data_IF_540175532639
#
_entry.id   IF_540175532639
#
_cell.length_a   1.000
_cell.length_b   1.000
_cell.length_c   1.000
_cell.angle_alpha   90.00
_cell.angle_beta   90.00
_cell.angle_gamma   90.00
#
_symmetry.space_group_name_H-M   'P 1'
#
loop_
_entity.id
_entity.type
_entity.pdbx_description
1 polymer ?
#
# COMPACT_ATOMS: atom_id res chain seq x y z
N UNK A 1 14.91 -13.83 8.62
CA UNK A 1 14.10 -14.53 7.80
C UNK A 1 15.18 -15.12 6.50
N UNK A 2 15.01 -16.73 6.05
CA UNK A 2 15.86 -17.26 4.79
C UNK A 2 15.07 -16.48 3.41
N UNK A 3 15.85 -15.54 2.70
CA UNK A 3 15.36 -15.30 1.51
C UNK A 3 14.95 -16.03 0.26
N UNK A 4 15.73 -18.01 0.78
CA UNK A 4 14.73 -18.46 -0.06
C UNK A 4 13.55 -18.64 0.45
N UNK A 5 13.29 -18.54 1.53
CA UNK A 5 11.81 -19.12 2.34
C UNK A 5 11.07 -18.39 1.93
N UNK A 6 11.56 -17.10 2.25
CA UNK A 6 10.29 -15.83 1.99
C UNK A 6 9.27 -15.82 0.60
N UNK A 7 8.00 -15.52 1.50
CA UNK A 7 6.97 -15.36 0.01
C UNK A 7 6.47 -14.18 0.98
N UNK A 8 6.89 -13.34 -0.53
CA UNK A 8 6.43 -11.82 -0.32
C UNK A 8 4.51 -11.92 -1.03
N UNK A 9 3.95 -11.68 -0.50
CA UNK A 9 2.60 -11.40 -0.94
C UNK A 9 2.44 -9.58 -1.26
N UNK A 10 2.03 -9.71 -2.85
CA UNK A 10 1.58 -7.67 -2.87
C UNK A 10 0.13 -8.30 -3.19
N UNK A 11 -0.30 -6.72 -2.34
CA UNK A 11 -1.84 -6.90 -2.35
C UNK A 11 -2.45 -5.84 -3.12
N UNK A 12 -3.60 -5.63 -4.13
CA UNK A 12 -3.63 -4.44 -5.00
C UNK A 12 -5.03 -3.76 -4.44
N UNK A 13 -4.98 -2.68 -4.65
CA UNK A 13 -5.76 -1.68 -4.45
C UNK A 13 -7.07 -2.57 -4.60
N UNK A 14 -8.34 -2.34 -4.14
CA UNK A 14 -9.82 -2.64 -4.84
C UNK A 14 -9.95 -3.02 -5.99
N UNK A 15 -11.19 -2.89 -6.34
CA UNK A 15 -11.56 -3.88 -8.00
C UNK A 15 -12.07 -2.86 -8.52
N UNK A 16 -11.53 -2.67 -10.31
CA UNK A 16 -11.93 -2.01 -10.92
C UNK A 16 -13.15 -1.41 -10.82
N UNK A 17 -13.85 -1.97 -10.24
CA UNK A 17 -15.35 -1.34 -10.60
C UNK A 17 -16.07 -0.76 -8.87
N UNK A 18 -14.93 -0.89 -8.18
CA UNK A 18 -15.36 0.13 -6.84
C UNK A 18 -15.36 1.70 -7.24
N UNK A 19 -16.56 2.23 -6.67
CA UNK A 19 -16.93 3.50 -6.64
C UNK A 19 -15.56 4.30 -6.03
N UNK A 20 -15.74 5.55 -6.55
CA UNK A 20 -14.88 6.53 -5.58
C UNK A 20 -13.49 6.40 -5.59
N UNK A 21 -12.97 5.07 -6.00
CA UNK A 21 -11.18 4.89 -5.97
C UNK A 21 -10.41 6.08 -7.13
N UNK A 22 -10.78 6.97 -7.69
CA UNK A 22 -10.25 7.83 -8.44
C UNK A 22 -9.61 8.98 -7.89
N UNK A 23 -8.81 9.86 -9.44
CA UNK A 23 -8.59 11.35 -9.18
C UNK A 23 -9.91 11.55 -9.64
N UNK A 24 -10.39 13.21 -8.63
CA UNK A 24 -11.72 13.93 -9.86
C UNK A 24 -11.53 14.32 -11.10
N UNK A 25 -10.14 14.12 -11.49
CA UNK A 25 -9.70 13.92 -13.12
C UNK A 25 -10.35 12.87 -14.04
N UNK A 26 -10.64 11.86 -12.92
CA UNK A 26 -10.28 10.41 -13.22
C UNK A 26 -8.62 9.72 -14.27
N UNK A 27 -7.82 10.53 -14.33
CA UNK A 27 -6.78 10.26 -14.79
C UNK A 27 -5.68 8.83 -13.69
N UNK A 28 -5.92 9.51 -12.29
CA UNK A 28 -5.34 8.20 -11.65
C UNK A 28 -6.72 7.04 -11.15
N UNK A 29 -6.46 5.83 -11.55
CA UNK A 29 -7.32 4.76 -10.92
C UNK A 29 -6.53 3.74 -10.00
N UNK A 30 -7.11 4.05 -8.51
CA UNK A 30 -6.22 3.08 -7.50
C UNK A 30 -6.22 1.97 -7.84
N UNK A 31 -7.38 0.86 -8.22
CA UNK A 31 -7.17 -0.27 -8.72
C UNK A 31 -5.86 -0.44 -9.41
N UNK A 32 -6.25 0.22 -10.82
CA UNK A 32 -5.42 0.33 -11.56
C UNK A 32 -3.66 0.50 -11.91
N UNK A 33 -3.28 1.79 -10.90
CA UNK A 33 -2.19 1.95 -10.39
C UNK A 33 -1.34 0.90 -9.54
N UNK A 34 -2.29 0.53 -8.61
CA UNK A 34 -1.90 -0.36 -7.38
C UNK A 34 -1.19 -1.81 -8.06
N UNK A 35 -1.58 -1.76 -9.27
CA UNK A 35 -1.64 -3.21 -10.03
C UNK A 35 -0.31 -3.44 -10.50
N UNK A 36 -0.49 -1.77 -11.29
CA UNK A 36 1.19 -1.73 -12.00
C UNK A 36 2.22 -1.23 -11.16
N UNK A 37 1.52 -0.70 -9.95
CA UNK A 37 2.97 -1.20 -8.97
C UNK A 37 3.52 -2.40 -7.93
N UNK A 38 2.35 -2.87 -8.07
CA UNK A 38 2.43 -4.80 -7.43
C UNK A 38 3.34 -5.25 -8.80
N UNK A 39 3.17 -5.18 -9.76
CA UNK A 39 3.54 -6.01 -10.97
C UNK A 39 4.97 -5.58 -10.92
N UNK A 40 5.06 -4.42 -11.05
CA UNK A 40 7.10 -3.86 -11.06
C UNK A 40 7.69 -4.09 -9.92
N UNK A 41 7.12 -3.69 -8.95
CA UNK A 41 7.73 -4.85 -7.51
C UNK A 41 7.87 -6.28 -7.50
N UNK A 42 6.87 -6.95 -8.24
CA UNK A 42 7.22 -8.63 -8.13
C UNK A 42 8.14 -8.62 -9.28
N UNK A 43 8.08 -8.14 -10.22
CA UNK A 43 9.40 -8.37 -11.76
C UNK A 43 10.90 -8.26 -10.69
N UNK A 44 10.56 -7.00 -10.24
CA UNK A 44 12.19 -6.40 -9.45
C UNK A 44 12.66 -7.40 -8.42
N UNK A 45 11.71 -7.91 -7.25
CA UNK A 45 11.84 -8.97 -6.37
C UNK A 45 11.92 -10.42 -7.15
N UNK A 46 11.68 -10.79 -7.81
CA UNK A 46 11.93 -12.24 -8.82
C UNK A 46 13.23 -11.44 -9.41
N UNK A 47 13.69 -10.96 -9.73
CA UNK A 47 14.71 -10.24 -10.78
C UNK A 47 16.19 -10.88 -9.59
N UNK A 48 15.55 -10.25 -8.30
CA UNK A 48 16.83 -10.61 -7.22
C UNK A 48 16.70 -11.48 -6.96
N UNK A 49 15.50 -12.47 -7.21
CA UNK A 49 15.67 -14.31 -6.51
C UNK A 49 14.90 -14.69 -5.24
N UNK A 50 13.70 -13.76 -5.03
CA UNK A 50 12.47 -13.70 -4.08
C UNK A 50 11.54 -14.40 -4.50
N UNK A 51 10.63 -14.84 -3.77
CA UNK A 51 9.42 -15.52 -4.33
C UNK A 51 8.14 -14.69 -4.05
N UNK A 52 7.65 -13.78 -4.95
CA UNK A 52 6.05 -13.13 -4.86
C UNK A 52 5.04 -13.42 -5.24
N UNK A 53 4.12 -13.33 -4.83
CA UNK A 53 2.55 -13.59 -5.16
C UNK A 53 2.03 -12.33 -5.20
N UNK A 54 1.11 -12.34 -6.23
CA UNK A 54 -0.13 -11.02 -6.02
C UNK A 54 -1.36 -11.42 -5.94
N UNK A 55 -2.38 -10.73 -5.01
CA UNK A 55 -3.46 -11.19 -4.83
C UNK A 55 -4.81 -11.19 -5.98
N UNK A 56 -4.42 -10.31 -7.10
CA UNK A 56 -5.21 -10.13 -8.00
C UNK A 56 -6.01 -11.03 -8.61
N UNK A 57 -5.70 -12.00 -9.17
CA UNK A 57 -5.92 -12.90 -9.97
C UNK A 57 -6.41 -14.05 -9.32
N UNK A 58 -6.26 -14.30 -8.08
CA UNK A 58 -7.14 -15.46 -6.90
C UNK A 58 -8.36 -14.59 -6.52
N UNK A 59 -8.42 -13.39 -6.75
CA UNK A 59 -9.25 -12.16 -6.74
C UNK A 59 -10.70 -12.13 -7.73
N UNK A 60 -9.84 -11.93 -8.87
CA UNK A 60 -10.51 -11.94 -10.22
C UNK A 60 -11.80 -13.84 -10.47
N UNK A 61 -10.89 -14.59 -9.91
CA UNK A 61 -10.82 -16.20 -10.14
C UNK A 61 -12.63 -16.28 -9.33
N UNK A 62 -12.70 -15.37 -8.02
CA UNK A 62 -13.87 -15.55 -6.79
C UNK A 62 -14.63 -14.83 -7.35
N UNK A 63 -14.70 -14.09 -8.45
CA UNK A 63 -15.68 -13.03 -8.63
C UNK A 63 -17.56 -13.65 -9.00
N UNK A 64 -17.96 -14.54 -8.75
CA UNK A 64 -19.14 -14.71 -8.68
C UNK A 64 -20.62 -13.79 -8.05
N UNK A 65 -20.44 -12.21 -8.36
CA UNK A 65 -21.36 -11.39 -7.52
C UNK A 65 -22.42 -11.06 -8.44
N UNK A 66 -23.05 -11.31 -9.53
CA UNK A 66 -23.86 -10.92 -10.50
C UNK A 66 -25.24 -10.24 -9.29
N UNK A 67 -25.35 -8.84 -9.52
CA UNK A 67 -26.46 -8.22 -9.00
C UNK A 67 -25.96 -7.39 -7.15
N UNK A 68 -25.20 -7.84 -6.76
CA UNK A 68 -24.48 -7.50 -5.19
C UNK A 68 -24.64 -6.29 -5.37
N UNK A 69 -24.87 -5.49 -3.63
CA UNK A 69 -24.52 -4.52 -3.89
C UNK A 69 -22.94 -4.19 -3.55
N UNK A 70 -22.66 -3.09 -3.44
CA UNK A 70 -21.06 -2.31 -3.50
C UNK A 70 -20.50 -2.67 -2.06
N UNK A 71 -21.45 -2.83 -1.34
CA UNK A 71 -21.10 -3.49 0.10
C UNK A 71 -20.59 -4.74 0.01
N UNK A 72 -21.60 -5.56 -0.13
CA UNK A 72 -21.17 -7.21 -0.56
C UNK A 72 -19.91 -7.53 -1.31
N UNK A 73 -20.03 -6.70 -2.15
CA UNK A 73 -18.96 -6.68 -3.58
C UNK A 73 -17.66 -6.51 -2.76
N UNK A 74 -16.95 -5.38 -1.82
CA UNK A 74 -15.95 -4.74 -1.06
C UNK A 74 -15.95 -6.30 0.16
N UNK A 75 -17.00 -6.55 1.28
CA UNK A 75 -16.69 -7.65 2.05
C UNK A 75 -15.83 -8.91 1.10
N UNK A 76 -16.51 -9.39 0.13
CA UNK A 76 -16.14 -10.50 -0.66
C UNK A 76 -14.99 -10.55 -1.02
N UNK A 77 -14.76 -8.96 -1.52
CA UNK A 77 -13.08 -9.02 -1.78
C UNK A 77 -12.18 -8.98 -0.74
N UNK A 78 -12.58 -8.86 0.08
CA UNK A 78 -11.82 -8.59 1.58
C UNK A 78 -11.40 -9.76 1.92
N UNK A 79 -12.44 -10.38 2.08
CA UNK A 79 -11.99 -12.08 2.22
C UNK A 79 -11.46 -12.97 1.48
N UNK A 80 -11.76 -12.69 0.02
CA UNK A 80 -10.92 -13.37 -0.97
C UNK A 80 -9.27 -13.10 -0.64
N UNK A 81 -9.17 -11.80 -0.60
CA UNK A 81 -7.45 -11.45 -0.42
C UNK A 81 -7.18 -11.93 0.76
N UNK A 82 -7.76 -11.80 2.32
CA UNK A 82 -7.60 -12.38 3.14
C UNK A 82 -7.52 -14.42 3.01
N UNK A 83 -8.08 -14.79 2.36
CA UNK A 83 -8.16 -16.45 2.04
C UNK A 83 -7.22 -16.81 1.60
N UNK A 84 -6.83 -15.62 0.33
CA UNK A 84 -5.45 -16.48 -0.72
C UNK A 84 -4.46 -16.38 0.24
N UNK A 85 -4.23 -15.03 1.01
CA UNK A 85 -2.77 -14.80 1.76
C UNK A 85 -2.85 -15.92 2.93
N UNK A 86 -3.58 -16.32 3.35
CA UNK A 86 -3.96 -17.47 4.45
C UNK A 86 -4.00 -18.63 3.91
N UNK A 87 -3.82 -18.85 3.01
CA UNK A 87 -3.72 -20.57 2.18
C UNK A 87 -2.52 -20.65 1.79
N UNK A 88 -1.57 -19.37 1.45
CA UNK A 88 0.18 -19.04 1.34
C UNK A 88 0.68 -19.47 2.73
N UNK A 89 0.19 -18.44 3.75
CA UNK A 89 0.73 -18.66 5.35
C UNK A 89 0.53 -20.63 5.50
N UNK A 90 -0.79 -20.96 5.27
CA UNK A 90 -0.84 -22.81 5.38
C UNK A 90 0.10 -23.67 4.72
N UNK A 91 0.41 -22.90 3.72
CA UNK A 91 1.46 -23.73 2.67
C UNK A 91 2.58 -24.09 2.93
N UNK A 92 3.14 -22.51 3.08
CA UNK A 92 4.46 -22.02 3.34
C UNK A 92 4.96 -21.60 4.89
N UNK A 93 4.05 -21.61 5.93
CA UNK A 93 4.39 -21.27 7.24
C UNK A 93 3.98 -19.88 7.00
N UNK A 94 3.67 -19.15 8.60
CA UNK A 94 2.77 -17.86 8.46
C UNK A 94 4.33 -16.96 8.51
N UNK A 95 5.14 -17.56 9.23
CA UNK A 95 6.60 -16.98 9.63
C UNK A 95 7.75 -16.72 8.26
N UNK A 96 7.33 -17.18 7.12
CA UNK A 96 8.03 -17.43 5.68
C UNK A 96 6.98 -16.04 4.80
N UNK A 97 6.33 -15.65 5.39
CA UNK A 97 4.94 -14.79 4.77
C UNK A 97 5.01 -13.30 4.89
N UNK A 98 4.94 -12.50 4.50
CA UNK A 98 4.37 -11.45 4.42
C UNK A 98 3.27 -10.63 3.35
N UNK A 99 2.77 -9.93 3.59
CA UNK A 99 1.70 -9.12 3.50
C UNK A 99 1.65 -7.90 3.20
N UNK A 100 1.88 -6.92 1.71
CA UNK A 100 1.96 -5.61 1.40
C UNK A 100 0.76 -5.32 0.46
N UNK A 101 0.15 -4.58 1.15
CA UNK A 101 -1.44 -3.78 0.45
C UNK A 101 -1.50 -2.62 0.17
N UNK A 102 -1.02 -2.51 -1.15
CA UNK A 102 -0.75 -0.95 -1.89
C UNK A 102 -1.60 -0.35 -2.73
N UNK A 103 -2.07 1.21 -1.60
CA UNK A 103 -3.35 1.30 -1.90
C UNK A 103 -2.75 3.67 -2.07
N UNK A 104 -3.70 4.08 -2.63
CA UNK A 104 -3.71 5.32 -2.39
C UNK A 104 -5.20 6.14 -1.61
N UNK A 105 -4.71 7.19 -0.71
CA UNK A 105 -5.63 7.53 -0.01
C UNK A 105 -6.13 8.35 -0.47
N UNK A 106 -7.47 8.90 0.31
CA UNK A 106 -8.38 10.07 -0.48
C UNK A 106 -8.66 11.09 1.40
N UNK A 107 -8.65 12.12 0.62
CA UNK A 107 -9.11 13.12 2.08
C UNK A 107 -10.68 12.89 1.63
N UNK A 108 -11.45 13.02 0.75
CA UNK A 108 -12.62 13.36 0.72
C UNK A 108 -13.82 11.83 -0.05
N UNK A 109 -14.77 11.88 0.00
CA UNK A 109 -15.87 10.98 -0.76
C UNK A 109 -16.65 12.47 -1.93
N UNK A 110 -16.32 13.28 -1.92
CA UNK A 110 -16.96 14.46 -2.59
C UNK A 110 -16.61 14.23 -3.95
N UNK A 111 -15.66 14.13 -4.86
CA UNK A 111 -15.15 13.98 -6.34
C UNK A 111 -14.80 15.31 -6.92
N UNK A 112 -13.82 15.90 -5.29
CA UNK A 112 -13.30 17.84 -5.22
C UNK A 112 -12.13 17.05 -4.91
N UNK A 113 -11.30 18.31 -5.38
CA UNK A 113 -9.91 18.65 -5.02
C UNK A 113 -9.35 18.35 -3.86
N UNK A 114 -8.35 17.97 -2.91
CA UNK A 114 -8.17 19.23 -1.65
C UNK A 114 -6.63 18.83 -1.15
N UNK A 115 -6.44 19.47 -0.15
CA UNK A 115 -5.23 19.59 -0.14
C UNK A 115 -4.66 19.00 0.79
N UNK A 116 -5.11 17.59 1.47
CA UNK A 116 -4.50 16.53 2.27
C UNK A 116 -3.44 15.76 1.67
N UNK A 117 -2.35 15.48 1.86
CA UNK A 117 -0.92 14.73 1.25
C UNK A 117 -0.10 14.02 2.31
N UNK A 118 0.45 13.30 1.66
CA UNK A 118 1.60 12.49 2.97
C UNK A 118 1.42 10.89 2.56
N UNK A 119 2.39 10.35 2.68
CA UNK A 119 2.79 8.74 2.31
C UNK A 119 2.31 8.29 4.00
N UNK A 120 1.93 7.12 3.76
CA UNK A 120 1.97 6.43 5.33
C UNK A 120 1.76 5.02 5.04
N UNK A 121 2.18 4.14 6.28
CA UNK A 121 2.14 2.82 6.51
C UNK A 121 1.32 2.43 7.89
N UNK A 122 0.30 1.56 7.10
CA UNK A 122 -0.66 1.23 8.41
C UNK A 122 -0.21 -0.45 8.57
N UNK A 123 -0.44 -0.60 10.49
CA UNK A 123 -0.65 -1.92 11.20
C UNK A 123 -1.98 -2.37 11.79
N UNK A 124 -2.05 -3.33 11.68
CA UNK A 124 -3.12 -3.97 13.11
C UNK A 124 -2.51 -3.30 14.67
N UNK A 125 -3.23 -2.73 15.32
CA UNK A 125 -3.20 -2.34 16.63
C UNK A 125 -2.53 -3.26 17.38
N UNK A 126 -1.40 -2.65 18.24
CA UNK A 126 -0.41 -3.54 19.06
C UNK A 126 0.77 -3.96 18.82
N UNK A 127 1.70 -4.15 19.36
CA UNK A 127 3.04 -4.61 18.90
C UNK A 127 3.12 -5.91 18.18
N UNK A 128 3.48 -5.94 16.93
CA UNK A 128 3.71 -7.02 16.12
C UNK A 128 4.97 -6.77 15.20
N UNK A 129 4.69 -8.00 14.51
CA UNK A 129 5.84 -8.20 13.59
C UNK A 129 6.02 -7.19 12.57
N UNK A 130 4.10 -6.62 11.72
CA UNK A 130 4.32 -5.77 11.03
C UNK A 130 4.94 -4.82 10.95
N UNK A 131 5.53 -3.78 12.26
CA UNK A 131 5.84 -2.60 12.90
C UNK A 131 7.12 -2.77 12.41
N UNK A 132 7.76 -3.93 12.24
CA UNK A 132 8.86 -3.84 11.90
C UNK A 132 9.13 -3.73 9.89
N UNK A 133 8.23 -4.56 9.98
CA UNK A 133 8.04 -4.15 8.46
C UNK A 133 7.36 -2.94 8.16
N UNK A 134 6.92 -2.06 8.87
CA UNK A 134 6.54 -0.45 8.54
C UNK A 134 7.64 0.22 8.53
N UNK A 135 8.29 -0.18 9.39
CA UNK A 135 9.53 0.30 9.80
C UNK A 135 10.48 0.60 8.71
N UNK A 136 10.80 -0.68 8.08
CA UNK A 136 11.58 -0.90 6.91
C UNK A 136 10.97 0.07 6.08
N UNK A 137 9.63 0.08 5.68
CA UNK A 137 9.35 0.64 4.60
C UNK A 137 9.53 2.34 4.19
N UNK A 138 9.32 2.49 6.23
CA UNK A 138 9.31 4.38 6.14
C UNK A 138 10.93 4.69 5.99
N UNK A 139 11.80 3.81 6.51
CA UNK A 139 13.30 3.93 6.51
C UNK A 139 13.34 4.24 4.82
N UNK A 140 13.23 3.59 3.86
CA UNK A 140 13.50 3.26 2.51
C UNK A 140 12.71 4.66 1.91
N UNK A 141 11.35 5.22 2.34
CA UNK A 141 10.71 5.95 2.16
C UNK A 141 11.42 7.20 2.54
N UNK A 142 11.87 7.55 3.73
CA UNK A 142 11.97 8.98 3.93
C UNK A 142 13.65 8.86 2.73
N UNK A 143 14.08 8.09 2.35
CA UNK A 143 15.66 8.18 1.26
C UNK A 143 15.17 8.58 -0.12
N UNK A 144 13.78 7.64 -0.78
CA UNK A 144 13.29 7.55 -2.07
C UNK A 144 12.40 8.43 -2.34
N UNK A 145 11.93 9.15 -1.48
CA UNK A 145 10.47 10.16 -1.34
C UNK A 145 11.24 11.49 -1.15
N UNK A 146 12.50 11.70 -1.30
CA UNK A 146 13.14 13.26 -0.74
C UNK A 146 12.59 13.93 -1.60
N UNK A 147 12.29 14.02 -3.19
CA UNK A 147 11.68 14.62 -4.03
C UNK A 147 10.76 15.02 -3.54
N UNK A 148 9.86 14.08 -2.93
CA UNK A 148 8.22 14.51 -2.86
C UNK A 148 8.62 15.30 -1.81
N UNK A 149 8.90 15.09 -0.74
CA UNK A 149 9.22 16.11 0.45
C UNK A 149 9.34 17.35 0.53
N UNK A 150 10.33 17.82 -0.92
CA UNK A 150 10.79 19.17 -1.35
C UNK A 150 9.63 19.58 -2.17
N UNK A 151 8.69 18.60 -2.86
CA UNK A 151 7.84 19.03 -3.59
C UNK A 151 6.54 19.94 -2.83
N UNK A 152 6.46 19.30 -1.68
CA UNK A 152 5.08 19.33 -0.82
C UNK A 152 5.33 20.78 0.11
N UNK A 153 6.98 21.03 0.32
CA UNK A 153 7.26 22.10 1.01
C UNK A 153 7.07 23.20 0.14
N UNK A 154 7.49 23.32 -1.32
CA UNK A 154 7.13 24.16 -2.05
C UNK A 154 5.93 24.31 -2.15
N UNK A 155 4.90 23.23 -2.32
CA UNK A 155 3.32 23.33 -2.58
C UNK A 155 2.65 23.78 -1.48
N UNK A 156 3.06 23.71 0.03
CA UNK A 156 2.26 24.30 1.07
C UNK A 156 2.41 25.84 0.70
N UNK A 157 3.23 26.79 -0.06
CA UNK A 157 3.74 27.97 -0.31
C UNK A 157 2.61 28.71 -1.41
N UNK A 158 2.36 27.67 -2.36
CA UNK A 158 1.19 27.62 -3.04
C UNK A 158 0.05 27.68 -3.20
N UNK A 159 -0.35 26.79 -2.12
CA UNK A 159 -1.59 26.17 -1.76
C UNK A 159 -2.40 25.04 -2.10
N UNK A 160 -1.09 23.72 -2.71
CA UNK A 160 -1.76 22.76 -3.38
C UNK A 160 -1.41 21.98 -2.17
N UNK A 161 -0.88 22.31 -0.44
CA UNK A 161 -1.19 21.42 0.41
C UNK A 161 -1.40 22.15 1.38
N UNK A 162 -2.29 21.43 2.31
CA UNK A 162 -2.58 22.84 3.89
C UNK A 162 -1.19 22.99 4.28
N UNK A 163 -1.03 23.89 5.02
CA UNK A 163 0.16 23.86 5.87
C UNK A 163 0.88 23.35 6.62
N UNK A 164 0.00 22.23 7.66
CA UNK A 164 0.16 21.36 8.14
C UNK A 164 0.42 20.13 7.88
N UNK A 165 0.22 20.11 6.46
CA UNK A 165 1.04 18.65 6.17
C UNK A 165 2.12 18.30 6.42
N UNK A 166 1.76 16.95 6.32
CA UNK A 166 3.39 16.23 6.41
C UNK A 166 3.95 15.59 5.41
N UNK A 167 4.99 15.32 4.49
CA UNK A 167 5.05 14.07 3.28
C UNK A 167 5.43 12.83 3.94
N UNK A 168 5.05 12.64 5.62
CA UNK A 168 5.13 11.53 6.06
C UNK A 168 4.37 11.51 7.12
N UNK A 169 2.81 10.66 6.91
CA UNK A 169 1.94 10.77 7.78
C UNK A 169 2.09 9.48 8.99
N UNK A 170 2.61 9.82 9.97
CA UNK A 170 3.26 8.83 11.48
C UNK A 170 2.74 8.91 12.58
N UNK A 171 2.09 8.58 13.47
CA UNK A 171 2.04 8.20 14.43
C UNK A 171 3.00 7.48 15.30
N UNK A 172 3.84 8.55 16.12
CA UNK A 172 4.39 8.02 17.32
C UNK A 172 3.92 8.04 18.44
N UNK A 173 3.08 7.83 18.81
CA UNK A 173 2.70 8.13 20.47
C UNK A 173 2.75 6.77 21.25
N UNK A 174 3.36 5.48 20.52
CA UNK A 174 3.58 4.06 21.33
C UNK A 174 4.75 3.74 20.47
N UNK A 175 5.42 4.42 19.96
CA UNK A 175 7.22 4.37 19.91
C UNK A 175 8.06 3.78 18.62
N UNK A 176 6.89 3.75 17.68
CA UNK A 176 7.20 3.58 16.44
C UNK A 176 6.58 4.02 15.25
N UNK A 177 6.52 4.39 13.98
CA UNK A 177 6.26 5.22 12.97
C UNK A 177 4.96 4.98 12.37
N UNK A 178 4.22 4.01 12.59
CA UNK A 178 3.45 3.50 11.70
C UNK A 178 2.17 4.02 11.96
N UNK A 179 1.17 3.63 10.93
CA UNK A 179 -0.45 4.30 11.46
C UNK A 179 -1.38 2.76 12.23
N UNK A 180 -1.79 3.07 13.27
CA UNK A 180 -2.34 1.83 13.46
C UNK A 180 -4.05 1.63 13.19
N UNK A 181 -4.14 1.10 12.13
CA UNK A 181 -6.13 1.07 12.43
C UNK A 181 -6.58 -0.46 12.14
N UNK A 182 -8.06 -1.02 12.23
CA UNK A 182 -8.46 -1.55 12.06
C UNK A 182 -8.79 -1.96 10.88
N UNK A 183 -8.01 -2.46 10.05
CA UNK A 183 -8.23 -2.88 8.57
C UNK A 183 -8.38 -4.62 8.46
N UNK A 184 -9.50 -4.64 7.80
CA UNK A 184 -9.86 -6.00 7.39
C UNK A 184 -8.63 -6.97 6.79
N UNK A 185 -8.15 -6.54 6.39
CA UNK A 185 -7.14 -7.02 5.65
C UNK A 185 -5.50 -7.23 6.63
N UNK A 186 -5.33 -6.51 7.68
CA UNK A 186 -4.49 -6.40 8.64
C UNK A 186 -4.42 -7.27 9.44
N UNK A 187 -6.22 -7.67 10.12
CA UNK A 187 -6.53 -7.84 11.20
C UNK A 187 -6.80 -9.87 10.55
N UNK A 188 -7.05 -9.84 9.82
CA UNK A 188 -7.61 -11.26 9.36
C UNK A 188 -6.09 -12.89 8.65
N UNK A 189 -5.01 -11.65 8.25
CA UNK A 189 -4.19 -12.45 7.72
C UNK A 189 -3.72 -12.88 9.03
N UNK A 190 -2.55 -13.97 8.24
CA UNK A 190 -1.85 -14.95 9.58
C UNK A 190 -0.21 -14.72 9.69
N UNK A 191 0.14 -13.68 9.00
CA UNK A 191 1.41 -13.31 8.39
C UNK A 191 1.41 -11.60 8.83
N UNK A 192 2.76 -10.97 8.74
CA UNK A 192 3.03 -9.35 8.76
C UNK A 192 2.42 -9.06 8.34
N UNK A 193 1.51 -7.88 8.12
CA UNK A 193 1.11 -7.48 6.71
C UNK A 193 0.65 -5.93 7.44
N UNK A 194 1.29 -5.20 6.18
CA UNK A 194 0.84 -3.80 6.33
C UNK A 194 0.04 -3.06 5.42
N UNK A 195 -0.65 -2.26 5.02
CA UNK A 195 -1.35 -1.41 3.95
C UNK A 195 -0.20 -0.26 4.04
N UNK A 196 0.51 0.20 2.68
CA UNK A 196 0.96 1.56 1.91
C UNK A 196 -0.06 2.11 1.49
N UNK A 197 -0.38 3.58 2.20
CA UNK A 197 -1.11 4.70 1.54
C UNK A 197 -0.22 5.73 0.75
N UNK A 198 -0.06 5.45 -0.60
CA UNK A 198 0.92 6.39 -1.57
C UNK A 198 0.06 7.57 -1.70
N UNK A 199 0.46 8.08 -0.72
CA UNK A 199 0.14 9.60 -0.74
C UNK A 199 -1.92 9.90 -1.02
N UNK A 200 -2.28 10.78 -1.57
CA UNK A 200 -3.92 11.06 -1.91
C UNK A 200 -4.16 11.36 -3.65
N UNK A 201 -4.91 10.20 -3.82
CA UNK A 201 -6.23 10.49 -5.28
C UNK A 201 -6.65 11.46 -5.01
N UNK A 202 -7.05 12.81 -4.51
CA UNK A 202 -7.80 13.71 -4.20
C UNK A 202 -7.03 15.14 -4.05
N UNK A 203 -5.38 14.50 -3.89
CA UNK A 203 -4.59 15.53 -3.96
C UNK A 203 -4.05 16.03 -5.58
N UNK A 204 -3.94 16.97 -6.17
CA UNK A 204 -3.73 16.92 -7.94
C UNK A 204 -2.36 16.90 -7.69
N UNK A 205 -1.33 17.67 -6.83
CA UNK A 205 -0.15 17.74 -6.97
C UNK A 205 0.78 16.19 -6.32
N UNK A 206 -0.38 15.42 -5.45
CA UNK A 206 0.12 13.75 -5.46
C UNK A 206 -0.13 12.78 -6.53
N UNK A 207 -1.42 13.48 -7.38
CA UNK A 207 -1.86 12.63 -8.61
C UNK A 207 -0.79 12.72 -9.83
N UNK A 208 -0.22 14.15 -9.67
CA UNK A 208 1.03 14.46 -10.86
C UNK A 208 2.24 13.56 -10.49
N UNK A 209 2.18 13.29 -8.92
CA UNK A 209 3.74 12.76 -9.26
C UNK A 209 3.89 11.25 -8.91
N UNK A 210 2.17 10.68 -8.47
CA UNK A 210 2.19 9.32 -8.61
C UNK A 210 1.81 8.78 -10.74
N UNK A 211 1.62 9.78 -10.87
CA UNK A 211 1.87 9.26 -12.25
C UNK A 211 2.53 9.48 -13.17
N UNK A 212 3.78 10.09 -12.65
CA UNK A 212 5.20 10.11 -13.21
C UNK A 212 5.97 9.38 -13.01
N UNK A 213 6.94 9.20 -14.33
CA UNK A 213 7.75 8.17 -14.01
C UNK A 213 8.74 8.29 -12.63
N UNK A 214 9.05 9.13 -11.96
CA UNK A 214 10.23 9.72 -10.97
C UNK A 214 8.70 9.19 -9.57
N UNK A 215 7.46 9.64 -9.57
CA UNK A 215 7.02 9.06 -8.42
C UNK A 215 6.90 7.50 -8.40
N UNK A 216 6.60 7.00 -9.14
CA UNK A 216 6.07 5.62 -9.48
C UNK A 216 7.57 4.99 -9.40
N UNK A 217 8.84 5.28 -9.70
CA UNK A 217 10.25 4.59 -9.19
C UNK A 217 10.35 5.35 -8.12
N UNK A 218 10.18 6.20 -7.30
CA UNK A 218 10.40 6.14 -5.89
C UNK A 218 9.66 5.61 -4.91
N UNK A 219 8.26 5.43 -5.24
CA UNK A 219 7.49 4.10 -4.69
C UNK A 219 7.57 2.91 -4.67
N UNK A 220 7.55 2.70 -5.53
CA UNK A 220 8.29 1.04 -5.77
C UNK A 220 9.54 0.99 -5.20
N UNK A 221 10.48 1.52 -5.65
CA UNK A 221 12.10 1.54 -4.62
C UNK A 221 11.57 1.90 -3.23
N UNK A 222 10.61 2.75 -2.52
CA UNK A 222 10.01 2.64 -1.08
C UNK A 222 10.41 1.08 -0.42
N UNK A 223 8.97 0.33 -1.26
CA UNK A 223 8.72 -0.56 -0.89
C UNK A 223 9.83 -1.49 -1.20
N UNK A 224 9.86 -2.06 -2.34
CA UNK A 224 10.85 -3.72 -2.48
C UNK A 224 12.15 -2.79 -1.42
N UNK A 225 12.82 -1.95 -1.78
CA UNK A 225 14.02 -2.13 -0.73
C UNK A 225 13.78 -2.23 1.17
N UNK A 226 12.45 -1.75 1.24
CA UNK A 226 12.11 -2.00 2.59
C UNK A 226 11.90 -3.30 2.72
N UNK A 227 11.29 -4.29 2.01
CA UNK A 227 10.85 -5.25 2.20
C UNK A 227 12.07 -6.38 1.86
N UNK A 228 13.33 -5.78 1.48
CA UNK A 228 14.23 -6.85 0.85
C UNK A 228 15.39 -6.45 2.41
N UNK A 229 15.23 -4.93 3.00
CA UNK A 229 15.83 -4.65 4.67
C UNK A 229 15.32 -5.51 5.74
N UNK A 230 13.84 -5.80 5.87
CA UNK A 230 12.88 -5.99 6.80
C UNK A 230 13.57 -7.77 6.74
N UNK A 231 13.37 -8.91 5.36
CA UNK A 231 13.64 -9.32 5.42
C UNK A 231 15.47 -10.27 5.58
N UNK A 232 16.27 -9.41 5.49
CA UNK A 232 17.56 -8.95 6.11
C UNK A 232 17.84 -9.01 7.46
N UNK A 233 16.94 -8.08 7.81
CA UNK A 233 16.52 -7.98 9.38
C UNK A 233 15.61 -8.97 10.68
N UNK A 234 15.22 -9.81 10.12
CA UNK A 234 14.36 -10.56 10.84
C UNK A 234 14.36 -12.53 10.39
#
# INVERSE_FOLDING_TARGET
>A
MKKEDAIIILGTAHLGSTPGKCSPDKRLREAVWSREICKEVCAKLRGIGYKTEIDYEPLLASKDMKGATVKIEQNHELAARVNFVNSLCKKHGASNCMYISIHVNAAGADDKWHTAGGFSVYTSKGKTKSDILAENIYDRAFVNLADYSRMMEEGKKTGAYDSKQKPFRMDTSDGDKDMEADFYVLNKTNCPAVLVECMFQDNKADVEFLLSDEGKHAIMRSILEGIVSYVNNV
#
